data_IF_183521438111
#
_entry.id   IF_183521438111
#
_cell.length_a   1.000
_cell.length_b   1.000
_cell.length_c   1.000
_cell.angle_alpha   90.00
_cell.angle_beta   90.00
_cell.angle_gamma   90.00
#
_symmetry.space_group_name_H-M   'P 1'
#
loop_
_entity.id
_entity.type
_entity.pdbx_description
1 polymer ?
#
# COMPACT_ATOMS: atom_id res chain seq x y z
N UNK A 1 -12.91 -0.39 5.29
CA UNK A 1 -12.09 -0.05 4.04
C UNK A 1 -11.04 0.71 4.74
N UNK A 2 -9.52 -0.18 4.67
CA UNK A 2 -8.24 0.34 4.76
C UNK A 2 -7.72 0.78 3.90
N UNK A 3 -6.86 1.64 2.93
CA UNK A 3 -6.07 1.76 2.32
C UNK A 3 -5.08 3.05 2.47
N UNK A 4 -3.73 2.46 2.36
CA UNK A 4 -2.47 3.53 2.46
C UNK A 4 -1.10 2.47 2.05
N UNK A 5 -0.40 2.95 1.41
CA UNK A 5 0.74 2.80 1.41
C UNK A 5 1.83 3.45 1.43
N UNK A 6 3.02 3.25 1.98
CA UNK A 6 4.24 4.32 2.11
C UNK A 6 5.92 3.40 2.37
N UNK A 7 6.57 4.55 2.84
CA UNK A 7 7.70 3.28 3.27
C UNK A 7 8.08 4.16 4.41
N UNK A 8 9.44 3.36 5.21
CA UNK A 8 9.92 3.73 6.21
C UNK A 8 11.33 3.42 5.98
N UNK A 9 12.49 4.16 6.92
CA UNK A 9 13.84 3.34 6.95
C UNK A 9 14.22 2.96 8.32
N UNK A 10 14.25 1.39 8.54
CA UNK A 10 14.66 1.16 9.44
C UNK A 10 16.41 1.70 9.66
N UNK A 11 16.49 1.53 11.42
CA UNK A 11 18.25 1.19 11.09
C UNK A 11 18.64 0.16 12.19
N UNK A 12 19.04 -0.79 11.82
CA UNK A 12 19.34 -1.79 12.37
C UNK A 12 20.76 -2.16 12.56
N UNK A 13 21.32 -2.37 13.62
CA UNK A 13 22.88 -2.41 14.13
C UNK A 13 23.52 -0.89 13.37
N UNK A 14 24.20 -0.98 12.40
CA UNK A 14 25.02 -0.16 11.86
C UNK A 14 24.40 0.28 10.59
N UNK A 15 23.31 -0.66 9.61
CA UNK A 15 22.82 -0.62 8.40
C UNK A 15 21.08 0.14 8.43
N UNK A 16 21.18 1.27 7.43
CA UNK A 16 20.01 1.76 7.02
C UNK A 16 19.02 1.05 6.27
N UNK A 17 17.74 0.67 6.15
CA UNK A 17 17.41 -0.27 5.34
C UNK A 17 15.95 0.04 4.70
N UNK A 18 15.59 0.22 3.78
CA UNK A 18 14.17 0.57 3.46
C UNK A 18 13.18 -0.15 3.50
N UNK A 19 11.81 -0.09 3.92
CA UNK A 19 11.04 -0.76 3.84
C UNK A 19 9.61 -0.38 3.22
N UNK A 20 9.15 -0.88 2.31
CA UNK A 20 7.75 -0.82 2.12
C UNK A 20 6.66 -1.37 2.84
N UNK A 21 5.64 -0.57 3.29
CA UNK A 21 4.57 -0.85 3.98
C UNK A 21 2.88 -0.27 2.95
N UNK A 22 2.13 -1.34 3.17
CA UNK A 22 0.97 -1.16 2.72
C UNK A 22 -0.26 -1.94 3.30
N UNK A 23 -1.90 -1.66 3.48
CA UNK A 23 -2.61 -2.37 4.05
C UNK A 23 -3.13 -3.44 2.52
N UNK A 24 -2.97 -4.86 3.24
CA UNK A 24 -3.37 -5.87 1.82
C UNK A 24 -4.82 -6.50 2.59
N UNK A 25 -5.60 -7.11 2.08
CA UNK A 25 -6.98 -8.14 1.91
C UNK A 25 -6.23 -9.42 2.28
N UNK A 26 -6.60 -10.10 3.56
CA UNK A 26 -6.50 -11.11 3.98
C UNK A 26 -7.81 -11.91 4.53
N UNK A 27 -8.38 -12.43 3.40
CA UNK A 27 -9.41 -13.29 3.91
C UNK A 27 -10.60 -12.75 4.99
N UNK A 28 -11.06 -11.46 4.27
CA UNK A 28 -11.35 -10.42 4.50
C UNK A 28 -10.98 -9.30 5.72
N UNK A 29 -9.94 -9.46 6.46
CA UNK A 29 -9.42 -8.64 7.38
C UNK A 29 -8.08 -7.95 6.62
N UNK A 30 -8.33 -6.97 6.78
CA UNK A 30 -7.33 -5.68 5.98
C UNK A 30 -6.19 -6.00 7.47
N UNK A 31 -4.48 -5.70 7.01
CA UNK A 31 -3.52 -6.30 7.53
C UNK A 31 -2.39 -5.38 6.79
N UNK A 32 -1.32 -4.81 7.94
CA UNK A 32 -0.83 -3.29 7.09
C UNK A 32 0.63 -4.46 7.42
N UNK A 33 0.92 -4.66 5.93
CA UNK A 33 1.90 -5.63 5.58
C UNK A 33 3.19 -4.53 5.45
N UNK A 34 4.40 -5.07 6.07
CA UNK A 34 5.58 -4.39 5.72
C UNK A 34 6.91 -4.87 5.31
N UNK A 35 7.33 -4.87 3.98
CA UNK A 35 8.18 -5.98 3.38
C UNK A 35 9.86 -5.30 3.20
N UNK A 36 10.74 -6.24 3.43
CA UNK A 36 12.16 -5.32 3.06
C UNK A 36 12.41 -5.18 1.80
N UNK A 37 12.58 -4.24 1.43
CA UNK A 37 13.26 -3.68 0.33
C UNK A 37 14.91 -3.80 -0.18
N UNK A 38 15.46 -3.06 0.78
CA UNK A 38 16.92 -2.51 0.52
C UNK A 38 18.14 -2.14 1.69
N UNK A 39 19.16 -1.90 1.17
CA UNK A 39 20.13 -1.20 2.04
C UNK A 39 19.00 0.39 1.61
N UNK A 40 19.26 1.52 2.05
CA UNK A 40 18.76 2.86 1.84
C UNK A 40 19.75 3.47 0.96
N UNK A 41 20.78 3.39 0.89
CA UNK A 41 21.89 3.55 -0.42
C UNK A 41 21.75 3.47 -1.19
N UNK A 42 20.81 2.08 -1.87
CA UNK A 42 21.08 1.46 -2.91
C UNK A 42 20.13 2.54 -3.92
N UNK A 43 20.87 3.10 -4.65
CA UNK A 43 19.46 3.58 -5.98
C UNK A 43 18.27 2.53 -6.29
N UNK A 44 18.69 1.37 -6.77
CA UNK A 44 17.86 0.63 -6.97
C UNK A 44 16.89 0.21 -5.92
N UNK A 45 17.13 -0.08 -4.82
CA UNK A 45 15.95 0.05 -3.53
C UNK A 45 15.52 1.14 -3.89
N UNK A 46 15.87 2.25 -4.15
CA UNK A 46 14.79 3.46 -3.68
C UNK A 46 14.20 3.70 -4.80
N UNK A 47 14.50 2.66 -6.18
CA UNK A 47 13.21 3.03 -7.26
C UNK A 47 12.62 1.75 -7.22
N UNK A 48 13.04 0.96 -6.77
CA UNK A 48 11.78 -0.07 -5.92
C UNK A 48 11.11 0.21 -5.31
N UNK A 49 11.19 0.81 -4.23
CA UNK A 49 10.36 1.76 -3.22
C UNK A 49 9.00 2.33 -4.18
N UNK A 50 9.93 3.39 -4.96
CA UNK A 50 8.67 4.61 -6.26
C UNK A 50 7.81 3.26 -6.74
N UNK A 51 8.59 2.53 -7.14
CA UNK A 51 7.91 1.60 -7.71
C UNK A 51 6.59 1.02 -7.38
N UNK A 52 6.75 0.71 -6.24
CA UNK A 52 6.07 0.01 -5.23
C UNK A 52 4.66 0.74 -4.85
N UNK A 53 4.93 1.95 -4.51
CA UNK A 53 4.22 2.57 -3.71
C UNK A 53 3.18 3.32 -5.24
N UNK A 54 3.78 3.65 -6.38
CA UNK A 54 2.54 3.64 -7.85
C UNK A 54 1.90 2.73 -8.06
N UNK A 55 2.03 1.43 -7.88
CA UNK A 55 1.35 0.14 -8.37
C UNK A 55 0.46 -0.05 -7.43
N UNK A 56 0.93 0.73 -5.84
CA UNK A 56 -0.39 0.38 -5.11
C UNK A 56 -1.60 1.68 -4.65
N UNK A 57 -1.12 3.02 -5.16
CA UNK A 57 -1.90 3.72 -5.50
C UNK A 57 -2.48 3.76 -6.54
N UNK A 58 -2.30 3.14 -7.96
CA UNK A 58 -3.37 2.78 -9.31
C UNK A 58 -4.53 1.65 -8.67
N UNK A 59 -3.93 0.71 -8.13
CA UNK A 59 -4.91 -0.66 -7.61
C UNK A 59 -5.93 0.15 -6.58
N UNK A 60 -5.34 0.86 -5.65
CA UNK A 60 -6.06 1.88 -4.32
C UNK A 60 -7.04 2.80 -5.12
N UNK A 61 -6.50 3.54 -6.21
CA UNK A 61 -7.46 4.40 -7.23
C UNK A 61 -8.88 3.23 -7.69
N UNK A 62 -9.07 2.08 -8.03
CA UNK A 62 -9.63 1.82 -8.87
C UNK A 62 -9.92 0.58 -7.82
N UNK A 63 -9.38 0.68 -6.71
CA UNK A 63 -10.52 0.04 -5.66
C UNK A 63 -11.81 0.97 -5.08
N UNK A 64 -11.06 2.37 -5.13
CA UNK A 64 -11.95 3.25 -4.83
C UNK A 64 -12.96 3.88 -5.10
N UNK A 65 -12.77 3.77 -6.26
CA UNK A 65 -13.55 3.85 -7.73
C UNK A 65 -14.77 2.87 -7.55
N UNK A 66 -14.29 1.58 -7.66
CA UNK A 66 -15.67 0.36 -7.38
C UNK A 66 -16.41 0.85 -5.77
N UNK A 67 -15.67 0.89 -4.91
CA UNK A 67 -16.63 1.43 -3.75
C UNK A 67 -17.11 2.51 -3.69
N UNK A 68 -17.41 3.47 -4.60
CA UNK A 68 -18.03 4.96 -4.30
C UNK A 68 -19.33 4.30 -5.79
N UNK A 69 -19.25 3.36 -6.84
CA UNK A 69 -20.33 2.65 -7.48
C UNK A 69 -21.35 2.02 -6.48
N UNK A 70 -20.56 1.02 -5.83
CA UNK A 70 -21.63 0.18 -4.95
C UNK A 70 -22.15 0.67 -4.34
N UNK A 71 -21.70 1.71 -3.44
CA UNK A 71 -22.10 2.49 -2.45
C UNK A 71 -23.40 3.19 -2.68
N UNK A 72 -22.83 3.82 -4.63
CA UNK A 72 -24.71 4.51 -5.15
C UNK A 72 -25.75 3.59 -5.52
N UNK A 73 -25.31 2.46 -5.86
CA UNK A 73 -25.90 1.37 -6.51
C UNK A 73 -26.93 0.84 -4.92
N UNK A 74 -26.66 0.62 -3.70
CA UNK A 74 -27.09 0.35 -2.49
C UNK A 74 -27.85 1.29 -1.93
N UNK A 75 -27.30 2.43 -2.14
CA UNK A 75 -28.53 3.51 -1.92
C UNK A 75 -29.62 3.52 -2.85
N UNK A 76 -29.34 3.20 -3.71
CA UNK A 76 -30.88 3.61 -4.78
C UNK A 76 -31.74 2.56 -4.44
N UNK A 77 -30.87 1.13 -4.56
CA UNK A 77 -31.68 -0.02 -3.89
C UNK A 77 -32.58 0.70 -2.63
N UNK A 78 -31.88 1.02 -1.31
CA UNK A 78 -32.84 1.49 -0.12
C UNK A 78 -33.67 2.72 -0.50
N UNK A 79 -33.90 3.37 -1.10
CA UNK A 79 -35.29 4.34 -1.49
C UNK A 79 -36.33 3.64 -2.25
#
# INVERSE_FOLDING_TARGET
>A
MMIGCGYCVKTIRRGRYLYFWHYEDRGGRREQVEEYIGPSADPQARETVARRVSAYADRARSEMGRFVQLTKAKMAEAA
#
